data_IF_125273889817
#
_entry.id   IF_125273889817
#
_cell.length_a   1.000
_cell.length_b   1.000
_cell.length_c   1.000
_cell.angle_alpha   90.00
_cell.angle_beta   90.00
_cell.angle_gamma   90.00
#
_symmetry.space_group_name_H-M   'P 1'
#
loop_
_entity.id
_entity.type
_entity.pdbx_description
1 polymer ?
#
# COMPACT_ATOMS: atom_id res chain seq x y z
N UNK A 1 25.58 -11.13 2.40
CA UNK A 1 24.90 -12.47 3.63
C UNK A 1 24.56 -13.45 3.24
N UNK A 2 24.06 -14.58 3.87
CA UNK A 2 23.30 -15.43 3.26
C UNK A 2 21.85 -15.37 2.50
N UNK A 3 21.48 -15.52 1.54
CA UNK A 3 20.39 -15.15 1.25
C UNK A 3 19.09 -15.70 1.99
N UNK A 4 18.59 -15.28 2.76
CA UNK A 4 17.17 -15.53 3.24
C UNK A 4 15.68 -16.14 2.41
N UNK A 5 15.11 -17.01 2.96
CA UNK A 5 13.92 -17.63 1.98
C UNK A 5 12.91 -16.65 2.39
N UNK A 6 11.95 -16.95 1.34
CA UNK A 6 10.22 -16.19 1.30
C UNK A 6 9.48 -16.47 3.09
N UNK A 7 9.63 -17.66 3.14
CA UNK A 7 8.81 -18.25 4.03
C UNK A 7 9.92 -17.57 5.95
N UNK A 8 10.81 -17.50 5.75
CA UNK A 8 11.80 -17.12 6.69
C UNK A 8 11.72 -15.65 7.11
N UNK A 9 11.23 -14.72 5.87
CA UNK A 9 11.17 -13.32 5.89
C UNK A 9 9.82 -13.03 6.45
N UNK A 10 8.86 -14.38 5.99
CA UNK A 10 7.31 -14.05 6.62
C UNK A 10 7.30 -14.40 7.88
N UNK A 11 8.06 -15.13 8.06
CA UNK A 11 8.32 -15.69 9.98
C UNK A 11 8.95 -13.72 10.48
N UNK A 12 9.51 -13.38 10.25
CA UNK A 12 10.17 -12.30 10.63
C UNK A 12 9.46 -11.09 10.82
N UNK A 13 8.61 -11.27 9.32
CA UNK A 13 6.77 -10.22 9.51
C UNK A 13 6.09 -10.41 10.99
N UNK A 14 5.88 -11.71 11.09
CA UNK A 14 4.90 -12.47 12.13
C UNK A 14 5.21 -12.04 13.35
N UNK A 15 6.72 -11.95 13.42
CA UNK A 15 7.67 -11.68 14.78
C UNK A 15 7.78 -10.11 15.04
N UNK A 16 7.72 -9.16 14.11
CA UNK A 16 7.66 -7.64 14.32
C UNK A 16 6.03 -7.77 14.60
N UNK A 17 4.69 -8.05 13.94
CA UNK A 17 3.63 -7.83 14.16
C UNK A 17 3.24 -8.46 16.00
N UNK A 18 4.56 -9.42 16.73
CA UNK A 18 3.84 -9.67 17.97
C UNK A 18 4.86 -8.83 18.96
N UNK A 19 5.63 -8.28 18.08
CA UNK A 19 6.52 -7.71 18.78
C UNK A 19 5.91 -6.04 19.35
N UNK A 20 6.06 -5.59 20.48
CA UNK A 20 5.56 -4.09 21.51
C UNK A 20 5.44 -2.70 20.44
N UNK A 21 6.92 -3.06 19.84
CA UNK A 21 7.17 -1.79 18.80
C UNK A 21 6.31 -1.39 17.80
N UNK A 22 6.11 -0.32 17.18
CA UNK A 22 5.68 -0.05 16.01
C UNK A 22 6.80 0.13 15.13
N UNK A 23 6.88 0.03 13.86
CA UNK A 23 8.47 0.38 12.55
C UNK A 23 7.22 1.24 11.63
N UNK A 24 8.44 1.96 11.00
CA UNK A 24 8.07 3.06 9.61
C UNK A 24 8.67 1.88 8.80
N UNK A 25 7.61 1.40 7.42
CA UNK A 25 8.52 0.91 5.98
C UNK A 25 9.03 2.27 5.87
N UNK A 26 10.05 1.26 4.64
CA UNK A 26 10.87 2.11 3.32
C UNK A 26 10.10 1.69 2.59
N UNK A 27 10.21 2.77 1.59
CA UNK A 27 9.16 2.44 0.23
C UNK A 27 10.15 1.72 -0.54
N UNK A 28 10.02 0.27 -1.07
CA UNK A 28 10.61 -0.77 -1.71
C UNK A 28 9.55 -0.99 -2.79
N UNK A 29 10.37 -0.45 -3.99
CA UNK A 29 9.70 -0.47 -5.32
C UNK A 29 10.64 -1.30 -6.51
N UNK A 30 11.76 -1.45 -5.99
CA UNK A 30 12.60 -2.52 -6.75
C UNK A 30 13.99 -3.20 -6.13
N UNK A 31 14.69 -3.69 -7.16
CA UNK A 31 15.75 -4.64 -6.23
C UNK A 31 16.66 -3.65 -5.92
N UNK A 32 17.10 -2.56 -5.97
CA UNK A 32 18.01 -1.70 -5.64
C UNK A 32 17.50 -1.34 -4.05
N UNK A 33 15.96 -0.58 -4.21
CA UNK A 33 15.91 0.35 -2.89
C UNK A 33 15.45 -1.12 -1.80
N UNK A 34 15.07 -2.06 -2.48
CA UNK A 34 15.27 -2.84 -1.79
C UNK A 34 16.43 -3.47 -0.91
N UNK A 35 17.45 -3.29 -2.30
CA UNK A 35 18.80 -3.22 -1.00
C UNK A 35 19.24 -2.60 -0.19
N UNK A 36 18.96 -1.15 -0.56
CA UNK A 36 19.51 -0.17 0.11
C UNK A 36 18.35 0.06 1.87
N UNK A 37 17.26 -0.56 1.21
CA UNK A 37 16.81 -0.67 2.55
C UNK A 37 17.03 -1.60 3.72
N UNK A 38 17.56 -2.73 3.31
CA UNK A 38 18.29 -3.96 4.01
C UNK A 38 19.02 -3.39 4.73
N UNK A 39 20.76 -3.10 3.43
CA UNK A 39 21.40 -2.03 4.18
C UNK A 39 21.51 -1.00 5.57
N UNK A 40 20.45 -0.46 4.87
CA UNK A 40 20.05 0.89 6.28
C UNK A 40 19.38 0.24 7.35
N UNK A 41 19.33 -0.92 7.15
CA UNK A 41 18.64 -1.61 8.54
C UNK A 41 17.25 -1.32 8.93
N UNK A 42 16.54 -1.26 7.87
CA UNK A 42 15.41 -0.93 7.89
C UNK A 42 14.39 -2.75 8.49
N UNK A 43 13.70 -2.37 9.13
CA UNK A 43 12.66 -3.63 9.39
C UNK A 43 11.61 -4.44 8.53
N UNK A 44 11.12 -3.33 7.84
CA UNK A 44 10.17 -4.29 6.85
C UNK A 44 9.73 -3.26 5.35
N UNK A 45 9.83 -3.31 4.69
CA UNK A 45 9.27 -2.54 3.58
C UNK A 45 7.82 -2.51 2.95
N UNK A 46 8.02 -1.59 1.74
CA UNK A 46 6.02 -1.73 1.17
C UNK A 46 6.60 -1.51 0.08
N UNK A 47 6.12 -2.40 -1.14
CA UNK A 47 5.69 -1.92 -2.55
C UNK A 47 4.23 -1.24 -2.61
N UNK A 48 3.97 -0.08 -2.82
CA UNK A 48 2.82 0.99 -3.41
C UNK A 48 2.11 0.49 -4.49
N UNK A 49 1.06 -0.22 -4.79
CA UNK A 49 0.41 0.18 -6.16
C UNK A 49 0.69 1.22 -7.01
N UNK A 50 0.50 2.54 -6.39
CA UNK A 50 0.83 3.58 -6.73
C UNK A 50 2.34 3.76 -7.67
N UNK A 51 3.07 3.46 -6.88
CA UNK A 51 4.36 3.34 -7.11
C UNK A 51 4.78 2.57 -8.40
N UNK A 52 4.33 1.07 -8.24
CA UNK A 52 4.27 0.41 -9.44
C UNK A 52 4.11 0.99 -10.73
N UNK A 53 2.52 1.60 -10.45
CA UNK A 53 1.32 2.57 -11.46
C UNK A 53 2.52 3.50 -12.34
N UNK A 54 3.35 4.25 -11.10
CA UNK A 54 4.39 5.26 -11.83
C UNK A 54 5.63 4.92 -12.92
N UNK A 55 5.99 3.19 -12.19
CA UNK A 55 7.09 2.82 -12.76
C UNK A 55 6.71 1.98 -14.40
N UNK A 56 5.64 1.24 -13.99
CA UNK A 56 5.48 0.00 -15.46
C UNK A 56 4.56 1.07 -16.31
N UNK A 57 3.29 2.15 -15.86
CA UNK A 57 2.83 3.06 -16.94
C UNK A 57 3.03 4.50 -17.17
N UNK A 58 3.92 5.25 -15.77
CA UNK A 58 3.88 6.44 -15.78
C UNK A 58 2.35 7.09 -15.74
N UNK A 59 1.62 6.64 -14.99
CA UNK A 59 0.25 6.53 -14.82
C UNK A 59 -0.16 7.17 -13.47
N UNK A 60 -0.93 7.77 -13.18
CA UNK A 60 -1.97 8.17 -11.88
C UNK A 60 -2.08 6.52 -11.19
N UNK A 61 -2.39 6.69 -10.21
CA UNK A 61 -3.26 5.73 -9.55
C UNK A 61 -4.89 5.48 -9.18
N UNK A 62 -5.12 4.63 -10.72
CA UNK A 62 -6.17 4.43 -11.33
C UNK A 62 -6.49 2.86 -11.33
N UNK A 63 -5.53 1.96 -10.71
CA UNK A 63 -6.16 0.38 -10.82
C UNK A 63 -5.68 0.16 -12.59
N UNK A 64 -4.89 0.73 -13.00
CA UNK A 64 -4.82 0.59 -14.46
C UNK A 64 -3.78 -0.78 -14.77
N UNK A 65 -2.80 0.03 -13.43
CA UNK A 65 -1.82 -1.04 -13.94
C UNK A 65 -2.41 -2.85 -13.85
N UNK A 66 -2.13 -4.19 -14.33
CA UNK A 66 -2.46 -5.48 -14.54
C UNK A 66 -2.08 -6.27 -13.53
N UNK A 67 -2.81 -7.08 -12.89
CA UNK A 67 -2.14 -8.11 -11.54
C UNK A 67 -0.62 -8.22 -12.26
N UNK A 68 -0.55 -8.87 -13.00
CA UNK A 68 0.55 -9.38 -13.62
C UNK A 68 1.96 -8.90 -13.72
N UNK A 69 1.60 -7.16 -14.08
CA UNK A 69 2.44 -6.32 -13.56
C UNK A 69 2.82 -5.90 -12.17
N UNK A 70 1.75 -5.58 -11.50
CA UNK A 70 2.30 -5.53 -9.95
C UNK A 70 3.14 -6.92 -9.64
N UNK A 71 2.90 -7.85 -9.84
CA UNK A 71 3.36 -9.63 -9.48
C UNK A 71 4.73 -8.88 -10.08
N UNK A 72 5.32 -9.06 -11.80
CA UNK A 72 6.19 -8.57 -12.11
C UNK A 72 7.42 -7.54 -11.02
N UNK A 73 6.49 -6.55 -10.89
CA UNK A 73 7.63 -5.53 -9.58
C UNK A 73 7.87 -6.43 -8.16
N UNK A 74 6.84 -6.84 -7.82
CA UNK A 74 7.29 -8.39 -6.51
C UNK A 74 7.95 -9.05 -6.88
N UNK A 75 8.26 -9.69 -7.92
CA UNK A 75 9.02 -10.73 -8.14
C UNK A 75 10.35 -10.52 -8.29
N UNK A 76 10.96 -9.39 -9.00
CA UNK A 76 12.11 -8.78 -9.36
C UNK A 76 12.40 -8.20 -7.80
N UNK A 77 11.84 -7.90 -6.40
CA UNK A 77 11.94 -7.56 -5.48
C UNK A 77 12.76 -8.65 -4.88
N UNK A 78 11.59 -9.45 -4.77
CA UNK A 78 11.47 -10.98 -3.69
C UNK A 78 12.92 -11.74 -4.67
N UNK A 79 13.77 -11.49 -5.27
CA UNK A 79 14.92 -12.21 -5.82
C UNK A 79 15.72 -12.04 -5.10
N UNK A 80 16.19 -10.13 -4.90
CA UNK A 80 16.59 -9.68 -3.60
C UNK A 80 16.49 -9.40 -2.38
N UNK A 81 15.13 -9.33 -1.64
CA UNK A 81 14.95 -9.02 -0.57
C UNK A 81 15.77 -9.84 0.72
N UNK A 82 16.41 -8.98 1.59
CA UNK A 82 16.39 -9.22 2.83
C UNK A 82 15.94 -8.94 3.98
N UNK A 83 15.03 -8.35 3.48
CA UNK A 83 14.23 -7.88 4.98
C UNK A 83 12.59 -8.14 4.28
N UNK A 84 11.53 -8.15 5.29
CA UNK A 84 10.43 -8.91 4.72
C UNK A 84 9.79 -7.46 4.67
N UNK A 85 8.62 -7.92 3.48
CA UNK A 85 8.22 -6.56 2.23
C UNK A 85 6.70 -7.10 2.20
N UNK A 86 5.71 -5.68 2.60
CA UNK A 86 4.53 -5.83 1.93
C UNK A 86 4.13 -5.32 1.21
N UNK A 87 3.17 -5.84 -0.08
CA UNK A 87 2.72 -5.91 -1.02
C UNK A 87 0.93 -5.06 -0.91
N UNK A 88 1.23 -3.60 -1.25
CA UNK A 88 -0.13 -3.03 -1.88
C UNK A 88 -1.05 -3.43 -2.37
N UNK A 89 -1.91 -4.64 -2.41
CA UNK A 89 -2.66 -5.85 -3.78
C UNK A 89 -3.87 -4.63 -4.14
N UNK A 90 -3.93 -3.55 -3.44
CA UNK A 90 -5.63 -3.27 -3.49
C UNK A 90 -7.25 -3.67 -3.33
N UNK A 91 -7.76 -3.95 -3.77
CA UNK A 91 -8.72 -4.64 -4.02
C UNK A 91 -8.99 -5.73 -4.68
N UNK A 92 -7.71 -6.10 -4.74
CA UNK A 92 -7.34 -7.86 -4.97
C UNK A 92 -7.63 -7.86 -6.17
N UNK A 93 -7.33 -7.16 -7.52
CA UNK A 93 -7.54 -6.98 -8.72
C UNK A 93 -9.20 -7.50 -9.53
N UNK A 94 -9.81 -7.62 -8.98
CA UNK A 94 -11.48 -7.62 -8.88
C UNK A 94 -12.29 -8.39 -7.94
N UNK A 95 -13.25 -9.57 -8.15
CA UNK A 95 -14.01 -10.10 -7.19
C UNK A 95 -13.14 -10.83 -6.13
N UNK A 96 -13.31 -11.70 -4.88
CA UNK A 96 -12.90 -12.62 -4.17
C UNK A 96 -12.21 -13.80 -5.06
N UNK A 97 -12.52 -14.34 -6.46
CA UNK A 97 -12.24 -15.29 -6.96
C UNK A 97 -10.36 -14.96 -7.46
N UNK A 98 -10.99 -13.33 -7.95
CA UNK A 98 -9.68 -12.96 -8.18
C UNK A 98 -8.63 -12.20 -7.00
N UNK A 99 -9.00 -11.95 -6.28
CA UNK A 99 -8.82 -12.24 -4.68
C UNK A 99 -7.56 -13.09 -4.43
N UNK A 100 -7.93 -14.64 -4.72
CA UNK A 100 -7.55 -15.52 -4.63
C UNK A 100 -6.19 -15.75 -5.38
N UNK A 101 -6.47 -15.62 -7.23
CA UNK A 101 -5.18 -15.47 -7.71
C UNK A 101 -4.30 -14.51 -7.20
N UNK A 102 -4.74 -13.24 -6.60
CA UNK A 102 -3.87 -11.99 -6.21
C UNK A 102 -2.63 -12.69 -5.49
N UNK A 103 -3.63 -13.71 -4.15
CA UNK A 103 -2.75 -14.18 -2.99
C UNK A 103 -1.71 -15.04 -3.74
N UNK A 104 -1.97 -15.90 -4.46
CA UNK A 104 -1.38 -17.13 -5.37
C UNK A 104 0.20 -16.31 -6.26
N UNK A 105 -0.09 -15.59 -6.44
CA UNK A 105 0.71 -14.82 -7.24
C UNK A 105 2.13 -13.73 -6.38
N UNK A 106 1.46 -13.16 -5.59
CA UNK A 106 2.20 -12.47 -4.37
C UNK A 106 3.24 -13.21 -3.76
N UNK A 107 2.39 -14.46 -3.36
CA UNK A 107 2.70 -15.26 -2.59
C UNK A 107 4.05 -16.01 -3.25
N UNK A 108 3.83 -16.17 -4.33
CA UNK A 108 4.99 -17.44 -5.44
C UNK A 108 5.98 -16.13 -5.32
N UNK A 109 5.74 -14.75 -5.66
CA UNK A 109 6.19 -13.66 -6.10
C UNK A 109 7.71 -13.44 -4.54
N UNK A 110 7.67 -13.58 -3.46
CA UNK A 110 7.43 -13.84 -2.47
C UNK A 110 7.81 -12.83 -1.44
N UNK A 111 6.45 -12.18 -1.23
CA UNK A 111 5.86 -11.38 -0.27
C UNK A 111 5.83 -11.63 1.19
N UNK A 112 6.37 -10.67 2.03
CA UNK A 112 6.23 -11.59 3.29
C UNK A 112 4.56 -10.96 3.84
N UNK A 113 3.73 -10.16 3.40
CA UNK A 113 2.30 -9.85 3.43
C UNK A 113 1.71 -8.89 2.28
N UNK A 114 0.60 -8.89 2.39
CA UNK A 114 0.05 -7.84 1.67
C UNK A 114 -1.48 -7.69 1.94
N UNK A 115 -2.06 -6.37 1.30
CA UNK A 115 -3.09 -5.54 2.12
C UNK A 115 -4.21 -5.67 0.75
N UNK A 116 -5.05 -6.10 1.09
CA UNK A 116 -6.48 -5.91 -0.21
C UNK A 116 -7.67 -4.97 0.86
N UNK A 117 -7.81 -4.41 0.49
CA UNK A 117 -8.82 -2.57 0.31
C UNK A 117 -10.26 -3.00 0.01
N UNK A 118 -10.91 -2.25 0.35
CA UNK A 118 -12.74 -2.79 0.31
C UNK A 118 -12.95 -1.42 -0.26
N UNK A 119 -12.12 -0.70 -1.30
CA UNK A 119 -12.27 0.14 -2.04
C UNK A 119 -13.16 -0.54 -3.11
N UNK A 120 -13.91 0.28 -3.94
CA UNK A 120 -14.73 -0.25 -5.46
C UNK A 120 -13.73 -0.13 -6.47
N UNK A 121 -12.93 -1.05 -6.87
CA UNK A 121 -12.10 -0.32 -8.16
C UNK A 121 -12.41 -1.39 -9.60
N UNK A 122 -12.73 -0.71 -10.34
CA UNK A 122 -12.15 0.41 -11.16
C UNK A 122 -12.50 1.29 -10.64
N UNK A 123 -12.56 2.78 -11.05
CA UNK A 123 -13.57 3.57 -10.60
C UNK A 123 -15.15 3.77 -11.91
N UNK A 124 -16.28 3.54 -11.40
CA UNK A 124 -17.30 2.80 -11.68
C UNK A 124 -18.02 4.49 -12.98
N UNK A 125 -18.39 4.25 -13.84
CA UNK A 125 -18.83 5.21 -14.89
C UNK A 125 -20.31 5.78 -14.28
N UNK A 126 -20.42 7.12 -14.67
CA UNK A 126 -21.05 8.15 -14.28
C UNK A 126 -20.84 8.26 -12.34
N UNK A 127 -19.69 8.13 -11.81
CA UNK A 127 -19.66 8.27 -10.12
C UNK A 127 -17.70 8.90 -9.93
N UNK A 128 -18.09 9.89 -9.52
CA UNK A 128 -16.53 10.88 -8.84
C UNK A 128 -16.35 10.07 -7.63
N UNK A 129 -17.20 9.74 -7.07
CA UNK A 129 -16.65 9.08 -5.41
C UNK A 129 -15.66 8.01 -5.01
N UNK A 130 -15.39 8.12 -4.59
CA UNK A 130 -14.10 6.51 -3.96
C UNK A 130 -15.14 5.89 -2.79
N UNK A 131 -16.19 5.00 -3.72
CA UNK A 131 -17.18 4.24 -2.90
C UNK A 131 -16.37 3.19 -2.53
N UNK A 132 -16.70 2.39 -1.68
CA UNK A 132 -16.52 1.31 -0.79
C UNK A 132 -17.57 0.06 -1.05
N UNK A 133 -16.90 -1.22 -1.27
CA UNK A 133 -18.08 -2.01 -1.25
C UNK A 133 -18.77 -2.72 0.17
N UNK A 134 -19.78 -3.16 0.13
CA UNK A 134 -20.07 -3.51 1.29
C UNK A 134 -19.41 -4.39 2.18
N UNK A 135 -19.60 -4.72 3.34
CA UNK A 135 -18.96 -4.90 4.65
C UNK A 135 -19.40 -7.12 4.18
N UNK A 136 -20.45 -7.08 3.26
CA UNK A 136 -20.43 -8.89 3.49
C UNK A 136 -19.46 -9.04 2.38
N UNK A 137 -19.50 -8.37 1.16
CA UNK A 137 -18.21 -8.10 -0.36
C UNK A 137 -17.01 -8.42 0.19
N UNK A 138 -16.51 -7.68 1.25
CA UNK A 138 -15.73 -7.07 1.69
C UNK A 138 -14.79 -8.49 3.03
N UNK A 139 -15.91 -9.11 4.02
CA UNK A 139 -15.73 -9.87 4.10
C UNK A 139 -15.61 -11.54 3.76
N UNK A 140 -16.08 -11.42 2.40
CA UNK A 140 -16.31 -12.74 1.39
C UNK A 140 -15.03 -12.58 0.58
N UNK A 141 -14.06 -11.24 0.08
CA UNK A 141 -12.88 -11.59 0.00
C UNK A 141 -11.55 -11.64 0.55
N UNK A 142 -11.79 -11.53 2.26
CA UNK A 142 -10.74 -11.56 3.34
C UNK A 142 -11.00 -12.73 3.07
N UNK A 143 -11.50 -13.65 3.49
CA UNK A 143 -11.97 -15.39 3.50
C UNK A 143 -11.63 -16.16 2.36
N UNK A 144 -11.91 -15.38 1.08
CA UNK A 144 -10.69 -16.12 0.18
C UNK A 144 -9.63 -15.59 -0.13
N UNK A 145 -9.06 -14.21 0.29
CA UNK A 145 -7.52 -14.29 0.57
C UNK A 145 -6.87 -15.46 1.50
N UNK A 146 -7.26 -15.84 2.87
CA UNK A 146 -7.17 -16.29 3.24
C UNK A 146 -7.23 -18.34 3.20
N UNK A 147 -8.48 -18.40 2.19
CA UNK A 147 -8.31 -19.71 1.88
C UNK A 147 -7.44 -19.93 0.75
N UNK A 148 -7.20 -18.73 -0.03
CA UNK A 148 -6.02 -18.89 -1.34
C UNK A 148 -4.49 -18.91 -0.86
N UNK A 149 -4.06 -18.94 0.26
CA UNK A 149 -2.92 -18.60 1.15
C UNK A 149 -2.35 -20.04 1.37
N UNK A 150 -1.35 -20.26 1.02
CA UNK A 150 -0.45 -21.62 1.02
C UNK A 150 0.34 -21.86 1.82
N UNK A 151 1.59 -20.81 2.42
CA UNK A 151 2.58 -20.53 3.52
C UNK A 151 1.72 -19.87 4.69
N UNK A 152 1.66 -20.72 5.34
CA UNK A 152 0.37 -20.06 6.92
C UNK A 152 1.34 -18.73 7.42
N UNK A 153 2.96 -18.61 7.09
CA UNK A 153 3.20 -17.51 8.01
C UNK A 153 3.06 -16.32 6.95
N UNK A 154 2.33 -16.51 6.07
CA UNK A 154 2.03 -15.20 5.11
C UNK A 154 1.14 -14.68 5.74
N UNK A 155 1.05 -12.75 5.68
CA UNK A 155 -0.05 -12.26 6.69
C UNK A 155 -0.83 -11.70 6.08
N UNK A 156 -2.27 -11.73 6.01
CA UNK A 156 -3.11 -11.12 5.17
C UNK A 156 -3.75 -9.75 6.03
N UNK A 157 -3.72 -8.89 5.39
CA UNK A 157 -3.91 -7.23 5.74
C UNK A 157 -5.40 -6.83 5.30
N UNK A 158 -6.64 -6.86 6.12
CA UNK A 158 -7.60 -6.52 5.68
C UNK A 158 -7.41 -4.99 5.72
N UNK A 159 -7.32 -3.89 4.57
CA UNK A 159 -8.04 -2.42 4.50
C UNK A 159 -8.89 -1.71 4.06
N UNK A 160 -8.97 -0.68 4.82
CA UNK A 160 -10.47 0.06 5.05
C UNK A 160 -9.94 1.84 4.81
N UNK A 161 -10.61 2.30 4.15
CA UNK A 161 -10.53 4.00 4.54
C UNK A 161 -11.53 4.67 5.60
N UNK A 162 -10.68 5.01 6.60
CA UNK A 162 -11.30 5.78 7.63
C UNK A 162 -11.96 6.93 7.25
N UNK A 163 -10.99 7.80 6.23
CA UNK A 163 -11.13 8.95 5.84
C UNK A 163 -12.79 9.35 5.30
N UNK A 164 -13.20 8.46 4.39
CA UNK A 164 -14.60 8.51 3.33
C UNK A 164 -15.67 7.99 4.46
N UNK A 165 -15.73 7.22 5.86
CA UNK A 165 -16.62 7.03 6.64
C UNK A 165 -16.22 7.53 7.95
N UNK A 166 -17.99 7.77 8.35
CA UNK A 166 -17.69 7.67 9.85
C UNK A 166 -17.27 7.05 10.76
N UNK A 167 -16.88 6.90 11.98
CA UNK A 167 -16.11 6.15 12.86
C UNK A 167 -16.59 5.26 12.95
N UNK A 168 -18.15 5.12 13.48
CA UNK A 168 -18.57 3.93 13.42
C UNK A 168 -19.13 2.85 12.54
N UNK A 169 -18.80 3.27 11.17
CA UNK A 169 -19.04 2.59 9.92
C UNK A 169 -17.24 1.79 9.73
N UNK A 170 -16.61 2.16 10.32
CA UNK A 170 -15.33 2.22 10.07
C UNK A 170 -15.26 0.68 11.26
N UNK A 171 -15.55 1.07 12.58
CA UNK A 171 -15.81 -0.04 13.71
C UNK A 171 -16.08 -0.91 12.69
N UNK A 172 -17.61 -0.89 12.27
CA UNK A 172 -18.50 -2.25 11.83
C UNK A 172 -17.57 -2.73 11.09
N UNK A 173 -16.93 -2.21 10.10
CA UNK A 173 -15.83 -2.94 9.12
C UNK A 173 -14.91 -3.84 9.25
N UNK A 174 -13.95 -3.23 10.14
CA UNK A 174 -12.52 -3.93 10.62
C UNK A 174 -12.53 -4.89 11.67
N UNK A 175 -13.87 -5.01 12.62
CA UNK A 175 -14.58 -6.06 13.34
C UNK A 175 -14.88 -7.21 12.40
N UNK A 176 -15.56 -6.57 11.52
CA UNK A 176 -15.86 -8.11 10.28
C UNK A 176 -14.95 -8.34 9.95
N UNK A 177 -13.55 -7.51 9.73
CA UNK A 177 -12.64 -8.16 8.74
C UNK A 177 -12.02 -9.24 9.72
N UNK A 178 -11.84 -8.51 11.02
CA UNK A 178 -11.21 -9.27 11.99
C UNK A 178 -11.80 -10.50 12.52
N UNK A 179 -13.11 -10.47 12.71
CA UNK A 179 -13.77 -11.72 12.70
C UNK A 179 -13.75 -13.03 11.54
N UNK A 180 -13.60 -12.63 10.36
CA UNK A 180 -13.38 -13.08 9.16
C UNK A 180 -12.08 -13.82 9.13
N UNK A 181 -11.15 -13.25 9.63
CA UNK A 181 -9.85 -13.82 10.47
C UNK A 181 -8.39 -13.51 9.25
N UNK A 182 -8.60 -11.87 9.40
CA UNK A 182 -8.19 -10.93 8.79
C UNK A 182 -6.36 -10.97 10.07
N UNK A 183 -4.86 -11.26 9.36
CA UNK A 183 -4.17 -11.28 10.49
C UNK A 183 -3.97 -10.03 10.46
N UNK A 184 -4.38 -8.77 10.41
CA UNK A 184 -4.14 -7.25 10.58
C UNK A 184 -5.23 -6.57 10.31
N UNK A 185 -5.48 -5.09 10.98
CA UNK A 185 -5.71 -4.68 10.09
C UNK A 185 -5.10 -3.17 9.42
N UNK A 186 -5.52 -2.96 8.09
CA UNK A 186 -5.01 -1.56 7.74
C UNK A 186 -5.50 -0.34 8.00
N UNK A 187 -5.74 0.79 7.97
CA UNK A 187 -6.46 2.02 8.16
C UNK A 187 -5.70 2.89 7.44
N UNK A 188 -6.21 3.78 6.54
CA UNK A 188 -5.82 4.99 5.77
C UNK A 188 -6.69 6.16 6.39
N UNK A 189 -6.49 7.46 6.36
CA UNK A 189 -7.66 8.54 6.59
C UNK A 189 -8.18 8.53 8.14
N UNK A 190 -6.97 8.14 8.68
CA UNK A 190 -7.07 7.99 10.52
C UNK A 190 -6.91 9.65 10.94
N UNK A 191 -7.41 10.25 11.59
CA UNK A 191 -7.13 11.68 11.45
C UNK A 191 -6.22 12.17 12.81
N UNK A 192 -6.48 11.61 14.14
CA UNK A 192 -5.61 11.76 15.29
C UNK A 192 -5.98 10.88 16.29
N UNK A 193 -5.42 10.45 17.55
CA UNK A 193 -5.08 9.62 18.03
C UNK A 193 -6.51 9.78 18.92
N UNK A 194 -7.64 10.72 19.05
CA UNK A 194 -8.68 10.27 19.66
C UNK A 194 -9.61 9.04 18.74
N UNK A 195 -9.66 9.65 17.36
CA UNK A 195 -9.79 8.76 16.18
C UNK A 195 -9.50 7.36 16.28
N UNK A 196 -8.03 6.98 16.27
CA UNK A 196 -7.87 5.77 16.67
C UNK A 196 -7.85 5.42 17.66
N UNK A 197 -7.85 6.30 18.89
CA UNK A 197 -8.51 5.36 19.97
C UNK A 197 -9.55 4.43 20.29
N UNK A 198 -10.59 5.69 19.55
CA UNK A 198 -12.51 4.86 18.97
C UNK A 198 -12.21 3.72 18.29
N UNK A 199 -11.66 3.39 17.43
CA UNK A 199 -11.28 2.30 16.71
C UNK A 199 -10.20 1.19 17.33
N UNK A 200 -9.47 1.21 17.37
CA UNK A 200 -8.67 0.50 17.64
C UNK A 200 -8.93 -0.32 18.91
N UNK A 201 -9.84 0.62 20.45
CA UNK A 201 -10.51 -0.21 21.33
C UNK A 201 -11.05 -1.60 21.03
N UNK A 202 -11.66 -1.53 19.89
CA UNK A 202 -12.58 -2.59 19.34
C UNK A 202 -11.91 -3.94 18.42
N UNK A 203 -10.45 -3.67 18.08
CA UNK A 203 -9.72 -5.12 17.69
C UNK A 203 -8.83 -5.82 18.43
N UNK A 204 -8.11 -6.67 18.45
CA UNK A 204 -7.27 -7.56 19.21
C UNK A 204 -6.14 -7.69 18.45
N UNK A 205 -6.53 -7.49 16.77
CA UNK A 205 -5.42 -7.86 15.59
C UNK A 205 -4.55 -6.60 15.76
N UNK A 206 -3.23 -6.93 15.16
CA UNK A 206 -2.09 -5.88 14.98
C UNK A 206 -2.69 -4.97 13.91
N UNK A 207 -2.61 -3.64 14.11
CA UNK A 207 -2.96 -2.45 12.80
C UNK A 207 -1.71 -1.77 12.54
N UNK A 208 -1.57 -1.64 11.03
CA UNK A 208 -1.08 -1.14 9.96
C UNK A 208 -1.60 0.49 9.51
N UNK A 209 -0.97 1.61 9.83
CA UNK A 209 -1.40 2.88 9.60
C UNK A 209 -0.96 3.33 8.20
N UNK A 210 -1.25 3.89 7.26
CA UNK A 210 -0.98 4.79 6.34
C UNK A 210 -1.25 6.09 6.48
N UNK A 211 -0.54 6.92 7.01
CA UNK A 211 -0.32 8.10 7.85
C UNK A 211 -0.40 9.17 6.40
N UNK A 212 0.74 8.95 5.44
CA UNK A 212 0.92 10.46 4.90
C UNK A 212 1.47 11.56 5.62
N UNK A 213 2.40 11.05 6.53
CA UNK A 213 3.33 11.59 7.72
C UNK A 213 2.46 12.74 7.88
N UNK A 214 1.14 12.01 8.35
CA UNK A 214 0.50 13.18 9.43
C UNK A 214 0.83 13.31 10.93
N UNK A 215 1.10 14.93 10.97
CA UNK A 215 1.61 15.46 12.48
C UNK A 215 0.73 14.64 13.54
N UNK A 216 -0.14 14.39 13.53
CA UNK A 216 -1.26 14.07 14.84
C UNK A 216 -0.87 12.88 14.85
N UNK A 217 -0.16 12.04 14.37
CA UNK A 217 0.03 10.91 14.57
C UNK A 217 1.02 10.48 14.95
N UNK A 218 2.36 11.29 15.46
CA UNK A 218 3.83 11.65 14.93
C UNK A 218 4.55 10.70 16.56
N UNK A 219 3.41 9.51 17.32
CA UNK A 219 4.17 9.04 18.78
C UNK A 219 4.35 7.96 18.53
N UNK A 220 5.52 7.35 18.15
CA UNK A 220 5.57 5.70 17.99
C UNK A 220 5.15 4.79 19.28
N UNK A 221 5.64 5.37 20.71
CA UNK A 221 5.18 5.03 21.85
C UNK A 221 3.50 4.53 21.70
N UNK A 222 2.81 5.97 21.64
CA UNK A 222 1.89 5.86 21.66
C UNK A 222 0.80 4.73 20.30
N UNK A 223 1.34 5.05 19.57
CA UNK A 223 0.89 4.48 18.22
C UNK A 223 1.18 2.68 19.03
N UNK A 224 2.00 2.11 19.16
CA UNK A 224 2.68 1.15 19.73
C UNK A 224 1.72 0.95 20.55
N UNK A 225 1.10 1.42 21.78
CA UNK A 225 0.21 0.75 22.67
C UNK A 225 -1.39 0.47 22.38
N UNK A 226 -1.68 1.17 21.61
CA UNK A 226 -3.06 1.22 20.84
C UNK A 226 -2.68 -0.03 19.40
N UNK A 227 -2.27 -0.56 19.85
CA UNK A 227 -1.90 -1.92 18.72
C UNK A 227 -1.30 -1.57 17.50
N UNK A 228 -0.95 -0.49 16.71
CA UNK A 228 -0.39 -0.43 15.73
C UNK A 228 1.02 -1.19 15.69
N UNK A 229 1.87 -1.80 14.56
CA UNK A 229 2.43 -2.61 14.34
C UNK A 229 3.78 -2.11 13.46
N UNK A 230 2.84 -1.23 12.60
CA UNK A 230 3.24 -0.88 11.00
C UNK A 230 2.92 0.39 10.78
N UNK A 231 3.75 1.60 9.93
CA UNK A 231 3.13 2.76 9.89
C UNK A 231 4.28 3.18 8.32
N UNK A 232 3.19 3.32 7.42
CA UNK A 232 3.29 3.82 5.86
C UNK A 232 3.34 5.71 5.95
N UNK A 233 4.31 6.25 5.89
CA UNK A 233 4.25 7.39 5.80
C UNK A 233 4.70 7.98 4.57
N UNK A 234 4.59 6.94 3.62
CA UNK A 234 4.55 7.39 1.46
C UNK A 234 5.90 6.82 0.94
N UNK A 235 5.88 7.11 0.07
CA UNK A 235 6.76 7.27 -1.24
C UNK A 235 7.59 8.09 -1.30
N UNK A 236 7.90 8.71 -0.33
CA UNK A 236 9.15 10.00 -0.74
C UNK A 236 10.37 9.54 -1.09
N UNK A 237 11.36 8.33 -1.15
CA UNK A 237 12.02 7.94 -1.78
C UNK A 237 11.72 7.73 -3.29
N UNK A 238 10.64 7.41 -3.64
CA UNK A 238 10.83 7.10 -5.13
C UNK A 238 10.68 8.71 -5.89
N UNK A 239 9.39 9.47 -5.24
CA UNK A 239 9.68 10.70 -5.86
C UNK A 239 11.03 11.28 -5.99
N UNK A 240 12.15 11.27 -4.99
CA UNK A 240 13.46 11.73 -4.64
C UNK A 240 14.38 11.25 -6.06
N UNK A 241 13.75 10.02 -6.35
CA UNK A 241 14.77 9.45 -7.19
C UNK A 241 14.49 10.25 -8.91
N UNK A 242 12.45 10.37 -8.89
CA UNK A 242 12.40 11.58 -10.18
C UNK A 242 12.74 12.41 -10.26
N UNK A 243 13.03 13.15 -9.10
CA UNK A 243 13.67 14.55 -8.94
C UNK A 243 14.80 14.66 -9.45
N UNK A 244 16.04 13.75 -9.09
CA UNK A 244 17.30 13.12 -9.18
C UNK A 244 17.20 13.18 -10.57
N UNK A 245 16.57 12.37 -11.22
CA UNK A 245 17.08 11.82 -12.58
C UNK A 245 16.92 13.26 -13.90
N UNK A 246 15.27 13.98 -13.22
CA UNK A 246 15.43 15.22 -14.12
C UNK A 246 16.01 16.12 -13.75
N UNK A 247 16.17 16.38 -12.38
CA UNK A 247 18.04 17.47 -12.80
C UNK A 247 18.75 17.40 -13.33
N UNK A 248 19.00 15.74 -12.99
CA UNK A 248 20.33 15.06 -14.19
C UNK A 248 20.30 15.74 -15.17
N UNK A 249 19.52 15.24 -16.10
CA UNK A 249 18.51 15.03 -17.41
C UNK A 249 19.06 16.62 -17.57
N UNK A 250 18.20 17.49 -16.83
CA UNK A 250 18.26 18.74 -17.12
C UNK A 250 19.57 19.53 -17.72
N UNK A 251 20.41 19.19 -16.42
CA UNK A 251 21.75 19.78 -16.52
C UNK A 251 22.67 18.91 -17.73
N UNK A 252 22.10 17.83 -18.49
CA UNK A 252 23.13 17.40 -19.17
C UNK A 252 22.79 17.85 -20.67
N UNK A 253 21.55 18.67 -20.73
CA UNK A 253 20.53 19.17 -21.97
C UNK A 253 21.02 20.55 -21.40
N UNK A 254 21.88 21.14 -20.85
CA UNK A 254 22.85 22.27 -20.29
C UNK A 254 20.66 23.25 -20.57
N UNK A 255 20.05 23.17 -20.13
CA UNK A 255 19.07 24.05 -19.40
C UNK A 255 19.11 24.91 -18.43
N UNK A 256 19.33 26.52 -19.59
CA UNK A 256 19.88 27.12 -17.90
C UNK A 256 18.79 28.08 -17.29
N UNK A 257 17.62 28.01 -17.96
CA UNK A 257 16.51 29.09 -17.73
C UNK A 257 15.48 28.17 -16.92
N UNK A 258 15.37 28.68 -15.51
CA UNK A 258 14.28 28.04 -14.80
C UNK A 258 12.66 27.56 -15.63
N UNK A 259 13.03 26.35 -15.63
CA UNK A 259 11.62 25.90 -16.06
C UNK A 259 10.53 24.92 -15.32
N UNK A 260 11.40 24.69 -14.03
CA UNK A 260 10.04 24.33 -12.74
C UNK A 260 10.87 24.83 -11.42
N UNK A 261 10.10 25.25 -10.38
CA UNK A 261 10.56 24.98 -9.31
C UNK A 261 9.72 23.96 -8.49
N UNK A 262 9.30 22.93 -9.37
CA UNK A 262 8.52 22.22 -8.43
C UNK A 262 9.47 20.84 -7.49
N UNK A 263 8.33 20.46 -6.61
CA UNK A 263 9.15 19.42 -5.61
C UNK A 263 9.13 18.30 -6.67
N UNK A 264 9.64 17.32 -5.57
CA UNK A 264 9.46 16.24 -6.06
C UNK A 264 8.23 15.44 -6.31
N UNK A 265 7.32 15.86 -5.61
CA UNK A 265 6.05 15.11 -5.58
C UNK A 265 5.50 16.18 -6.81
N UNK A 266 5.35 17.26 -6.78
CA UNK A 266 4.76 18.01 -7.87
C UNK A 266 5.15 17.31 -9.39
N UNK A 267 6.62 16.97 -9.34
CA UNK A 267 7.32 16.95 -10.64
C UNK A 267 6.90 15.09 -11.19
N UNK A 268 6.55 14.38 -10.50
CA UNK A 268 6.02 13.16 -10.07
C UNK A 268 4.84 13.10 -10.84
N UNK A 269 3.86 13.57 -10.30
CA UNK A 269 2.54 14.10 -10.80
C UNK A 269 2.86 14.67 -12.00
N UNK A 270 2.88 15.74 -12.17
CA UNK A 270 3.41 16.60 -13.87
C UNK A 270 2.94 15.35 -15.09
N UNK A 271 4.66 14.09 -14.45
CA UNK A 271 4.66 13.39 -15.29
C UNK A 271 3.96 12.30 -15.61
N UNK A 272 2.87 12.02 -14.77
CA UNK A 272 1.80 11.21 -14.89
C UNK A 272 0.77 11.47 -16.15
N UNK A 273 0.81 12.95 -16.34
CA UNK A 273 0.01 13.64 -17.24
C UNK A 273 -1.84 13.32 -16.81
N UNK A 274 -1.82 13.99 -15.57
CA UNK A 274 -3.20 13.83 -15.05
C UNK A 274 -4.09 14.24 -15.75
N UNK A 275 -4.09 15.59 -16.79
CA UNK A 275 -5.63 16.32 -16.87
C UNK A 275 -5.73 15.87 -17.88
N UNK A 276 -4.76 14.74 -19.08
CA UNK A 276 -5.20 13.87 -20.12
C UNK A 276 -6.05 12.91 -19.52
N UNK A 277 -5.78 12.09 -18.30
CA UNK A 277 -6.74 11.08 -17.58
C UNK A 277 -8.08 11.59 -17.26
N UNK A 278 -8.14 13.26 -16.69
CA UNK A 278 -9.39 13.68 -16.24
C UNK A 278 -10.04 13.87 -17.51
N UNK A 279 -9.74 14.55 -18.79
CA UNK A 279 -10.17 14.66 -19.84
C UNK A 279 -10.65 13.39 -20.47
N UNK A 280 -10.00 12.33 -20.47
CA UNK A 280 -11.01 11.16 -20.64
C UNK A 280 -11.95 10.23 -19.71
N UNK A 281 -12.03 10.23 -18.74
CA UNK A 281 -12.75 10.15 -17.90
C UNK A 281 -13.70 11.07 -17.62
N UNK A 282 -13.95 12.20 -18.26
CA UNK A 282 -15.21 13.14 -18.33
C UNK A 282 -15.82 12.71 -20.09
N UNK A 283 -14.75 12.69 -21.21
CA UNK A 283 -15.77 11.82 -22.39
C UNK A 283 -16.01 10.75 -22.15
N UNK A 284 -15.47 9.81 -21.14
CA UNK A 284 -15.46 8.53 -21.76
C UNK A 284 -16.21 7.90 -20.19
N UNK A 285 -16.28 8.29 -19.26
CA UNK A 285 -16.76 7.89 -17.59
C UNK A 285 -17.78 8.68 -17.52
N UNK A 286 -18.01 9.64 -18.43
CA UNK A 286 -19.09 10.96 -17.44
C UNK A 286 -19.10 11.07 -16.09
N UNK A 287 -17.34 11.23 -15.89
CA UNK A 287 -16.80 12.08 -13.93
C UNK A 287 -16.71 13.10 -15.01
N UNK A 288 -17.43 14.04 -14.80
CA UNK A 288 -17.69 15.85 -14.84
C UNK A 288 -16.83 16.21 -13.53
N UNK A 289 -16.46 17.12 -13.29
CA UNK A 289 -15.51 17.89 -12.42
C UNK A 289 -16.66 18.86 -11.15
#
# INVERSE_FOLDING_TARGET
>A
MPKISHSALRCNFRELLAAPQCVETASVFDPMSARIAADLGFEVGILGGSVASLQVLAAPDFALITLSEFVEQATRIGRVAQLPFIADADHGYGNALNVMRTVEELERAGVAALTIEDTLLPAQFGRKSTDLISIDEGIGKVRAALEARVDPALSIIARTNAGVLPTEDVIKRTKAYEKAGADGICMVGVKDFEHLEQIAENLSVPLMLVTYANPALNDAERLASLGVRVVVAGHGAYFAAIKATYDSLRAQRQLTHRTSNLSATELTHTYTLPASYMAWAEEFMDVKE
#
